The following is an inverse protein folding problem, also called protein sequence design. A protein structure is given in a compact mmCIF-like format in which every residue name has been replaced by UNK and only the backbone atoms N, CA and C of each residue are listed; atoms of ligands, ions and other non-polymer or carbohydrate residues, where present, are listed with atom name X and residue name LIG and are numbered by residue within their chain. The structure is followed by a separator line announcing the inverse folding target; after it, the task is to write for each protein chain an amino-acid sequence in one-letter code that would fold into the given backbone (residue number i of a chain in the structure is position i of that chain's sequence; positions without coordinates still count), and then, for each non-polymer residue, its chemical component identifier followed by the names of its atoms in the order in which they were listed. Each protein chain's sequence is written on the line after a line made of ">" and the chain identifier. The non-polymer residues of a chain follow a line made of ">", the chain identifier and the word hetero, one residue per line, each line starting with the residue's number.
data_IF_433644652484
#
_entry.id   IF_433644652484
#
_cell.length_a   1.000
_cell.length_b   1.000
_cell.length_c   1.000
_cell.angle_alpha   90.00
_cell.angle_beta   90.00
_cell.angle_gamma   90.00
#
_symmetry.space_group_name_H-M   'P 1'
#
loop_
_entity.id
_entity.type
_entity.pdbx_description
1 polymer ?
#
# COMPACT_ATOMS: atom_id res chain seq x y z
N UNK A 1 -14.53 -32.22 19.77
CA UNK A 1 -13.23 -31.35 19.92
C UNK A 1 -14.07 -30.02 18.75
N UNK A 2 -14.62 -28.75 19.18
CA UNK A 2 -14.87 -27.73 18.56
C UNK A 2 -13.54 -27.30 17.61
N UNK A 3 -13.26 -27.78 16.24
CA UNK A 3 -12.91 -27.21 15.21
C UNK A 3 -12.71 -25.73 15.69
N UNK A 4 -11.65 -24.81 15.98
CA UNK A 4 -11.35 -23.49 15.66
C UNK A 4 -11.53 -23.02 14.18
N UNK A 5 -12.79 -22.78 13.97
CA UNK A 5 -13.04 -21.91 12.46
C UNK A 5 -11.89 -21.12 12.65
N UNK A 6 -10.86 -20.73 11.08
CA UNK A 6 -10.12 -19.46 11.01
C UNK A 6 -11.38 -18.36 11.21
N UNK A 7 -10.79 -17.20 11.74
CA UNK A 7 -11.63 -15.84 12.17
C UNK A 7 -11.36 -15.53 10.49
N UNK A 8 -12.31 -15.69 9.64
CA UNK A 8 -11.88 -14.68 8.17
C UNK A 8 -11.41 -13.23 8.11
N UNK A 9 -10.31 -13.11 8.25
CA UNK A 9 -9.70 -11.51 8.37
C UNK A 9 -10.04 -11.32 7.17
N UNK A 10 -11.35 -10.22 7.27
CA UNK A 10 -12.17 -9.66 5.93
C UNK A 10 -10.86 -8.54 5.68
N UNK A 11 -10.35 -8.80 4.79
CA UNK A 11 -9.23 -8.41 3.65
C UNK A 11 -9.94 -6.79 2.92
N UNK A 12 -10.04 -5.86 2.96
CA UNK A 12 -10.42 -4.39 2.19
C UNK A 12 -9.63 -4.25 1.27
N UNK A 13 -9.87 -3.97 0.00
CA UNK A 13 -9.26 -2.97 -0.81
C UNK A 13 -9.11 -1.61 -0.63
N UNK A 14 -8.21 -1.19 -0.74
CA UNK A 14 -7.64 -0.05 -0.52
C UNK A 14 -6.92 1.10 -1.43
N UNK A 15 -7.26 1.75 -2.26
CA UNK A 15 -6.74 2.75 -3.35
C UNK A 15 -6.50 4.18 -2.76
N UNK A 16 -5.04 4.73 -3.26
CA UNK A 16 -3.67 5.09 -2.13
C UNK A 16 -3.59 6.10 -2.79
N UNK A 17 -3.05 7.50 -2.50
CA UNK A 17 -2.08 8.47 -3.29
C UNK A 17 -1.02 8.57 -2.21
N UNK A 18 0.07 7.81 -2.59
CA UNK A 18 1.00 7.75 -1.22
C UNK A 18 2.18 8.97 -1.92
N UNK A 19 2.65 9.92 -1.09
CA UNK A 19 3.56 11.10 -1.73
C UNK A 19 4.69 10.43 -0.44
N UNK A 20 5.83 10.91 -1.57
CA UNK A 20 6.97 10.56 -0.53
C UNK A 20 8.54 11.05 -1.65
N UNK A 21 9.49 10.91 -1.16
CA UNK A 21 10.42 10.80 -1.99
C UNK A 21 10.65 9.15 -2.79
N UNK A 22 11.56 9.74 -4.00
CA UNK A 22 11.25 8.42 -4.96
C UNK A 22 11.82 6.45 -3.74
N UNK A 23 13.04 7.04 -2.85
CA UNK A 23 13.49 5.54 -1.94
C UNK A 23 12.06 5.17 -1.20
N UNK A 24 11.12 6.39 -0.33
CA UNK A 24 10.16 5.92 0.60
C UNK A 24 9.44 5.65 -0.32
N UNK A 25 9.07 5.87 -1.28
CA UNK A 25 7.64 5.12 -2.24
C UNK A 25 7.99 3.75 -2.49
N UNK A 26 9.63 3.63 -3.08
CA UNK A 26 10.31 1.92 -3.06
C UNK A 26 9.99 1.35 -1.93
N UNK A 27 10.28 1.76 -0.55
CA UNK A 27 10.51 1.04 0.24
C UNK A 27 9.16 0.82 0.65
N UNK A 28 8.32 1.33 1.07
CA UNK A 28 6.97 1.39 1.02
C UNK A 28 6.02 -0.13 -0.17
N UNK A 29 6.62 -0.01 -1.35
CA UNK A 29 5.84 -0.67 -2.10
C UNK A 29 6.86 -2.33 -2.00
N UNK A 30 8.08 -2.11 -1.45
CA UNK A 30 8.61 -3.50 -1.09
C UNK A 30 8.32 -4.08 0.08
N UNK A 31 7.59 -3.21 1.26
CA UNK A 31 6.96 -4.19 2.37
C UNK A 31 5.32 -4.36 2.16
N UNK A 32 4.75 -3.50 1.11
CA UNK A 32 3.60 -4.10 0.79
C UNK A 32 3.79 -4.88 -0.11
N UNK A 33 4.55 -5.46 -1.00
CA UNK A 33 4.54 -6.18 -1.87
C UNK A 33 5.30 -7.92 -0.90
N UNK A 34 5.96 -7.73 0.39
CA UNK A 34 6.40 -8.55 1.19
C UNK A 34 5.34 -9.00 1.78
N UNK A 35 4.07 -8.43 2.48
CA UNK A 35 3.26 -8.41 3.01
C UNK A 35 2.17 -9.21 2.47
N UNK A 36 2.41 -9.26 0.95
CA UNK A 36 1.09 -10.12 0.13
C UNK A 36 0.12 -9.18 0.11
N UNK A 37 0.25 -7.73 0.06
CA UNK A 37 -0.97 -6.72 0.26
C UNK A 37 -1.30 -5.70 -1.39
N UNK A 38 0.24 -5.53 -1.77
CA UNK A 38 0.33 -5.25 -3.05
C UNK A 38 -0.46 -5.77 -4.60
N UNK A 39 -1.78 -4.77 -4.27
CA UNK A 39 -2.52 -5.43 -5.59
C UNK A 39 -2.26 -4.55 -6.92
N UNK A 40 -1.68 -3.53 -6.79
CA UNK A 40 -1.22 -2.22 -8.61
C UNK A 40 -0.40 -0.95 -7.96
N UNK A 41 0.10 -0.81 -8.71
CA UNK A 41 1.32 0.55 -8.56
C UNK A 41 1.15 1.23 -10.11
N UNK A 42 0.47 2.50 -10.02
CA UNK A 42 1.18 3.31 -11.19
C UNK A 42 2.14 4.15 -10.82
N UNK A 43 2.20 5.20 -12.46
CA UNK A 43 3.53 5.63 -12.49
C UNK A 43 3.52 6.72 -11.73
N UNK A 44 4.83 7.29 -10.96
CA UNK A 44 5.03 8.34 -10.35
C UNK A 44 5.09 9.43 -10.89
N UNK A 45 4.49 10.18 -10.26
CA UNK A 45 4.13 11.79 -10.66
C UNK A 45 4.93 12.58 -10.00
N UNK A 46 6.24 13.37 -10.54
CA UNK A 46 6.88 14.32 -9.84
C UNK A 46 6.31 15.69 -9.45
N UNK A 47 6.53 15.51 -7.87
CA UNK A 47 5.35 17.22 -7.83
C UNK A 47 6.59 18.22 -7.70
N UNK A 48 5.91 19.57 -7.94
CA UNK A 48 7.08 21.06 -8.09
C UNK A 48 6.24 21.76 -6.80
N UNK A 49 7.34 22.99 -7.05
CA UNK A 49 6.89 24.15 -5.86
C UNK A 49 7.47 23.23 -4.56
N UNK A 50 6.72 23.56 -3.18
CA UNK A 50 7.19 23.50 -2.01
C UNK A 50 7.32 21.84 -1.49
N UNK A 51 7.13 21.14 -2.64
CA UNK A 51 7.60 19.87 -2.87
C UNK A 51 7.76 18.74 -3.82
N UNK A 52 8.85 19.92 -4.05
CA UNK A 52 10.27 19.60 -5.17
C UNK A 52 11.18 18.38 -4.65
N UNK A 53 11.33 17.48 -5.39
CA UNK A 53 11.88 16.30 -5.22
C UNK A 53 11.26 15.11 -4.65
N UNK A 54 10.16 15.26 -4.07
CA UNK A 54 8.71 14.49 -3.96
C UNK A 54 8.12 14.10 -5.14
N UNK A 55 7.50 12.79 -4.86
CA UNK A 55 6.40 12.47 -6.14
C UNK A 55 4.92 11.81 -5.88
N UNK A 56 3.99 11.91 -6.10
CA UNK A 56 3.02 11.11 -5.58
C UNK A 56 2.60 9.90 -6.61
N UNK A 57 2.27 8.75 -6.35
CA UNK A 57 2.17 7.37 -7.03
C UNK A 57 1.00 6.74 -6.53
N UNK A 58 0.05 6.39 -7.11
CA UNK A 58 -1.10 5.47 -6.80
C UNK A 58 -1.06 3.92 -6.44
N UNK A 59 -1.44 3.60 -5.62
CA UNK A 59 -1.30 2.17 -4.75
C UNK A 59 -2.62 1.80 -4.53
N UNK A 60 -2.69 0.48 -4.96
CA UNK A 60 -3.67 0.02 -4.72
C UNK A 60 -3.30 -1.44 -3.79
N UNK A 61 -4.01 -1.79 -2.84
CA UNK A 61 -3.53 -2.64 -1.71
C UNK A 61 -4.18 -3.06 -1.10
N UNK A 62 -4.13 -4.50 -0.33
CA UNK A 62 -5.39 -4.95 0.44
C UNK A 62 -4.72 -5.01 2.29
N UNK A 63 -5.95 -4.82 2.87
CA UNK A 63 -5.42 -4.27 4.06
C UNK A 63 -6.79 -5.55 5.25
N UNK A 64 -5.82 -5.88 5.66
CA UNK A 64 -6.74 -6.72 6.83
C UNK A 64 -7.16 -6.16 7.83
N UNK A 65 -9.01 -5.93 7.94
CA UNK A 65 -9.18 -5.27 9.02
C UNK A 65 -8.94 -6.11 10.30
N UNK A 66 -9.07 -6.12 11.45
CA UNK A 66 -8.86 -6.22 13.28
C UNK A 66 -9.98 -6.21 12.89
N UNK A 67 -10.94 -7.78 12.97
CA UNK A 67 -12.51 -7.48 13.95
C UNK A 67 -12.07 -7.86 15.24
#
# INVERSE_FOLDING_TARGET
>A
MPSAKPRAHSSLGLEVWAVGTHDELIALRSQLAAGGRLVEVGDPHILAGADAGRCRQYIRTQIRSAA
#
